data_IF_320373553513
#
_entry.id   IF_320373553513
#
_cell.length_a   1.000
_cell.length_b   1.000
_cell.length_c   1.000
_cell.angle_alpha   90.00
_cell.angle_beta   90.00
_cell.angle_gamma   90.00
#
_symmetry.space_group_name_H-M   'P 1'
#
loop_
_entity.id
_entity.type
_entity.pdbx_description
1 polymer ?
#
# COMPACT_ATOMS: atom_id res chain seq x y z
N UNK A 1 15.82 2.24 22.13
CA UNK A 1 16.57 3.40 21.29
C UNK A 1 15.84 3.61 19.45
N UNK A 2 15.87 2.30 18.71
CA UNK A 2 15.27 2.58 17.66
C UNK A 2 13.51 2.70 17.72
N UNK A 3 12.72 3.09 18.32
CA UNK A 3 11.39 3.37 18.70
C UNK A 3 11.57 5.28 18.67
N UNK A 4 12.38 5.90 18.63
CA UNK A 4 12.57 7.03 19.38
C UNK A 4 12.23 7.40 17.82
N UNK A 5 13.32 7.00 16.96
CA UNK A 5 13.45 7.32 15.58
C UNK A 5 12.55 6.81 14.69
N UNK A 6 11.82 5.80 15.14
CA UNK A 6 10.81 5.11 13.87
C UNK A 6 9.55 5.96 14.11
N UNK A 7 9.21 6.49 12.43
CA UNK A 7 7.51 6.95 12.50
C UNK A 7 6.25 6.30 12.85
N UNK A 8 5.48 6.62 13.86
CA UNK A 8 4.53 5.99 14.34
C UNK A 8 3.22 5.18 12.90
N UNK A 9 3.40 5.75 11.59
CA UNK A 9 3.14 5.05 10.69
C UNK A 9 3.70 4.32 10.06
N UNK A 10 5.24 3.57 10.46
CA UNK A 10 5.65 2.65 10.27
C UNK A 10 4.91 1.43 10.89
N UNK A 11 5.20 0.46 10.43
CA UNK A 11 4.46 -1.23 11.24
C UNK A 11 5.03 -2.25 10.37
N UNK A 12 5.33 -3.06 10.88
CA UNK A 12 5.96 -4.34 11.08
C UNK A 12 4.81 -5.82 10.78
N UNK A 13 4.05 -6.34 10.32
CA UNK A 13 3.03 -7.55 10.91
C UNK A 13 1.76 -6.52 10.73
N UNK A 14 0.77 -7.90 10.42
CA UNK A 14 -0.59 -7.21 10.25
C UNK A 14 -1.35 -5.90 10.86
N UNK A 15 -1.16 -6.90 12.30
CA UNK A 15 -1.24 -5.96 13.41
C UNK A 15 -0.82 -4.63 13.77
N UNK A 16 0.78 -4.94 14.06
CA UNK A 16 1.28 -3.26 14.05
C UNK A 16 0.25 -2.50 12.65
N UNK A 17 0.20 -3.52 11.67
CA UNK A 17 -0.48 -2.23 10.45
C UNK A 17 -1.62 -1.52 10.59
N UNK A 18 -2.35 -2.20 11.37
CA UNK A 18 -3.76 -1.84 11.70
C UNK A 18 -3.96 -0.68 12.75
N UNK A 19 -2.85 -0.93 13.93
CA UNK A 19 -2.44 0.40 14.54
C UNK A 19 -2.34 1.11 13.94
N UNK A 20 -1.22 1.29 13.22
CA UNK A 20 -0.50 2.10 11.92
C UNK A 20 -1.67 2.85 11.23
N UNK A 21 -2.67 2.61 10.73
CA UNK A 21 -3.80 2.42 10.16
C UNK A 21 -4.57 3.58 11.05
N UNK A 22 -5.27 2.83 12.04
CA UNK A 22 -6.14 3.72 13.20
C UNK A 22 -5.25 5.23 13.55
N UNK A 23 -3.90 4.97 13.53
CA UNK A 23 -3.16 5.83 14.36
C UNK A 23 -3.45 6.90 13.38
N UNK A 24 -3.08 6.96 12.02
CA UNK A 24 -3.01 8.22 11.10
C UNK A 24 -4.66 8.33 10.59
N UNK A 25 -5.48 7.32 11.13
CA UNK A 25 -7.18 8.48 10.91
C UNK A 25 -7.32 8.91 11.97
N UNK A 26 -6.91 9.04 13.02
CA UNK A 26 -6.87 9.72 14.43
C UNK A 26 -6.04 10.89 14.41
N UNK A 27 -5.29 11.10 13.77
CA UNK A 27 -4.24 12.01 13.35
C UNK A 27 -4.87 12.82 12.31
N UNK A 28 -6.49 12.39 11.90
CA UNK A 28 -7.26 13.20 10.47
C UNK A 28 -6.71 13.01 8.93
N UNK A 29 -5.95 11.62 8.81
CA UNK A 29 -6.15 11.73 7.28
C UNK A 29 -7.28 11.14 6.83
N UNK A 30 -7.84 11.80 5.77
CA UNK A 30 -8.80 11.22 4.69
C UNK A 30 -8.48 10.12 4.12
N UNK A 31 -7.29 9.35 3.74
CA UNK A 31 -7.05 8.84 2.53
C UNK A 31 -5.71 7.72 3.25
N UNK A 32 -5.25 6.78 3.22
CA UNK A 32 -4.10 5.82 3.91
C UNK A 32 -3.21 5.31 2.71
N UNK A 33 -1.73 6.31 2.85
CA UNK A 33 -1.20 6.19 1.46
C UNK A 33 0.01 4.84 1.65
N UNK A 34 0.17 4.05 1.19
CA UNK A 34 1.42 2.86 1.36
C UNK A 34 2.40 2.80 0.57
N UNK A 35 3.39 2.59 0.75
CA UNK A 35 4.75 2.20 -0.12
C UNK A 35 4.51 0.14 -0.74
N UNK A 36 4.00 0.28 -1.77
CA UNK A 36 3.64 -1.54 -1.59
C UNK A 36 5.16 -1.88 -2.34
N UNK A 37 5.64 -1.25 -3.13
CA UNK A 37 7.20 -1.85 -3.45
C UNK A 37 7.99 -0.55 -3.33
N UNK A 38 9.25 -0.95 -3.22
CA UNK A 38 10.29 0.30 -3.24
C UNK A 38 10.43 1.32 -4.51
N UNK A 39 10.77 2.49 -4.19
CA UNK A 39 10.45 3.29 -4.99
C UNK A 39 11.87 4.08 -6.14
N UNK A 40 11.49 4.68 -6.92
CA UNK A 40 13.14 4.94 -7.64
C UNK A 40 13.89 5.94 -6.89
N UNK A 41 13.64 6.72 -6.28
CA UNK A 41 14.42 7.91 -4.71
C UNK A 41 14.57 6.69 -3.75
N UNK A 42 14.32 5.84 -3.19
CA UNK A 42 14.49 5.26 -2.15
C UNK A 42 16.07 4.43 -2.21
N UNK A 43 16.83 5.32 -1.13
CA UNK A 43 18.12 5.15 -1.06
C UNK A 43 18.32 3.47 0.01
N UNK A 44 17.58 2.64 -0.49
CA UNK A 44 17.03 1.04 -0.35
C UNK A 44 17.81 0.30 -1.11
N UNK A 45 18.50 -1.02 -1.02
CA UNK A 45 18.63 -2.15 -1.68
C UNK A 45 17.09 -3.03 -2.23
N UNK A 46 16.34 -1.74 -1.75
CA UNK A 46 14.96 -2.75 -1.53
C UNK A 46 14.12 -3.52 -3.09
N UNK A 47 14.86 -2.90 -3.69
CA UNK A 47 14.46 -3.26 -5.45
C UNK A 47 12.50 -2.48 -5.91
N UNK A 48 12.25 -2.73 -6.50
CA UNK A 48 11.11 -2.65 -6.98
C UNK A 48 9.70 -3.62 -6.94
N UNK A 49 10.20 -4.48 -5.97
CA UNK A 49 9.13 -5.68 -5.62
C UNK A 49 8.49 -5.24 -4.79
N UNK A 50 7.53 -6.48 -4.60
CA UNK A 50 6.44 -5.98 -3.12
C UNK A 50 7.53 -6.42 -1.57
N UNK A 51 6.92 -5.12 -0.91
CA UNK A 51 7.50 -4.94 0.29
C UNK A 51 6.81 -5.61 1.66
N UNK A 52 5.27 -5.54 1.36
CA UNK A 52 4.71 -5.58 2.59
C UNK A 52 3.88 -7.24 2.22
N UNK A 53 3.72 -7.98 3.23
CA UNK A 53 2.74 -9.22 3.05
C UNK A 53 1.79 -9.02 2.29
N UNK A 54 1.25 -10.28 2.18
CA UNK A 54 -0.31 -10.19 1.44
C UNK A 54 -1.48 -9.81 2.91
N UNK A 55 -0.85 -10.44 4.07
CA UNK A 55 -1.84 -9.97 5.69
C UNK A 55 -1.45 -8.79 5.65
N UNK A 56 -0.33 -8.60 5.59
CA UNK A 56 -0.25 -6.90 6.05
C UNK A 56 -1.01 -6.15 5.26
N UNK A 57 -1.48 -6.09 3.92
CA UNK A 57 -1.65 -5.70 2.85
C UNK A 57 -3.13 -5.80 3.17
N UNK A 58 -3.44 -6.64 3.31
CA UNK A 58 -5.33 -7.04 3.82
C UNK A 58 -5.71 -5.98 4.97
N UNK A 59 -4.55 -6.33 6.18
CA UNK A 59 -4.81 -5.88 7.50
C UNK A 59 -5.38 -3.92 7.01
N UNK A 60 -4.18 -3.54 6.41
CA UNK A 60 -4.38 -2.27 5.99
C UNK A 60 -5.31 -1.56 5.67
N UNK A 61 -6.32 -2.87 4.38
CA UNK A 61 -6.84 -2.12 3.73
C UNK A 61 -8.40 -1.89 4.19
N UNK A 62 -8.63 -3.53 4.88
CA UNK A 62 -9.58 -3.54 5.84
C UNK A 62 -10.17 -2.46 7.40
N UNK A 63 -8.55 -2.43 7.49
CA UNK A 63 -9.11 -1.54 8.54
C UNK A 63 -9.22 0.00 8.16
N UNK A 64 -8.33 0.44 7.33
CA UNK A 64 -9.15 1.88 6.32
C UNK A 64 -10.26 2.03 6.37
N UNK A 65 -10.66 0.94 5.29
CA UNK A 65 -12.23 0.47 4.79
C UNK A 65 -13.18 0.36 5.84
N UNK A 66 -12.90 0.30 7.09
CA UNK A 66 -13.68 0.29 8.48
C UNK A 66 -13.98 1.35 9.07
N UNK A 67 -13.00 1.94 8.54
CA UNK A 67 -13.58 3.51 9.08
C UNK A 67 -13.32 4.96 7.92
N UNK A 68 -14.26 3.83 6.78
CA UNK A 68 -15.00 4.95 5.81
C UNK A 68 -13.31 5.83 5.19
N UNK A 69 -12.37 5.20 5.10
CA UNK A 69 -11.19 5.78 3.94
C UNK A 69 -10.75 4.99 3.22
N UNK A 70 -9.92 5.27 1.88
CA UNK A 70 -9.71 4.81 1.28
C UNK A 70 -8.10 4.70 1.43
N UNK A 71 -7.64 3.66 0.39
CA UNK A 71 -5.94 3.42 0.12
C UNK A 71 -5.75 3.57 -0.78
N UNK A 72 -4.51 4.07 -0.94
CA UNK A 72 -3.76 3.92 -2.43
C UNK A 72 -1.97 3.73 -1.98
N UNK A 73 -1.69 2.76 -2.82
CA UNK A 73 -0.60 2.28 -3.12
C UNK A 73 0.61 2.87 -3.78
N UNK A 74 1.69 2.95 -3.29
CA UNK A 74 3.00 3.18 -4.33
C UNK A 74 3.15 1.87 -4.85
N UNK A 75 3.03 1.34 -5.99
CA UNK A 75 3.68 0.17 -6.14
C UNK A 75 4.41 0.34 -8.38
N UNK A 76 5.45 0.29 -8.24
CA UNK A 76 6.08 0.09 -10.29
C UNK A 76 6.06 -1.43 -10.53
N UNK A 77 6.45 -2.65 -9.69
CA UNK A 77 6.79 -4.14 -10.20
C UNK A 77 5.75 -4.45 -10.20
N UNK A 78 5.19 -5.35 -10.97
CA UNK A 78 3.97 -6.36 -11.20
C UNK A 78 4.02 -6.90 -9.64
N UNK A 79 4.20 -7.65 -9.65
CA UNK A 79 4.01 -8.33 -7.76
C UNK A 79 3.72 -7.86 -7.36
N UNK A 80 3.99 -6.31 -6.62
CA UNK A 80 3.57 -5.44 -6.10
C UNK A 80 2.07 -4.97 -6.38
N UNK A 81 2.21 -4.46 -7.06
CA UNK A 81 0.71 -4.12 -7.69
C UNK A 81 -0.27 -5.27 -7.80
N UNK A 82 0.12 -6.72 -8.21
CA UNK A 82 -1.04 -7.72 -8.43
C UNK A 82 -1.45 -7.75 -6.60
N UNK A 83 -0.55 -8.08 -5.73
CA UNK A 83 -0.53 -8.33 -4.24
C UNK A 83 -1.52 -7.02 -3.86
N UNK A 84 -1.33 -5.92 -4.04
CA UNK A 84 -1.97 -4.32 -3.63
C UNK A 84 -3.67 -4.71 -4.21
N UNK A 85 -3.36 -5.14 -5.28
CA UNK A 85 -4.98 -5.29 -6.06
C UNK A 85 -5.60 -6.01 -5.77
N UNK A 86 -5.11 -7.36 -5.03
CA UNK A 86 -5.96 -8.42 -4.84
C UNK A 86 -6.85 -8.62 -3.33
N UNK A 87 -5.71 -7.32 -2.37
CA UNK A 87 -5.78 -7.32 -0.71
C UNK A 87 -7.24 -6.01 -0.87
N UNK A 88 -7.50 -5.42 -2.24
CA UNK A 88 -8.79 -4.53 -2.25
C UNK A 88 -8.14 -2.53 -2.36
N UNK A 89 -6.94 -2.31 -2.48
CA UNK A 89 -6.48 -1.08 -2.62
C UNK A 89 -7.39 -0.39 -3.76
N UNK A 90 -7.59 0.81 -2.92
CA UNK A 90 -8.62 1.60 -3.88
C UNK A 90 -8.17 2.29 -5.16
N UNK A 91 -6.26 2.82 -4.69
CA UNK A 91 -5.72 2.92 -6.42
C UNK A 91 -4.18 2.84 -6.06
N UNK A 92 -3.46 2.82 -7.86
CA UNK A 92 -2.57 2.67 -7.64
C UNK A 92 -1.38 3.73 -7.95
N UNK A 93 -0.63 4.00 -7.52
CA UNK A 93 0.12 5.19 -8.12
C UNK A 93 1.65 4.88 -8.63
N UNK A 94 1.53 5.08 -9.75
CA UNK A 94 2.74 5.30 -11.19
C UNK A 94 2.30 4.01 -11.83
N UNK A 95 2.38 2.81 -11.24
CA UNK A 95 1.96 1.76 -11.88
C UNK A 95 2.56 1.09 -13.42
N UNK A 96 4.15 1.61 -12.97
CA UNK A 96 4.92 1.76 -13.99
C UNK A 96 5.31 0.29 -15.05
N UNK A 97 4.93 -0.75 -14.80
CA UNK A 97 5.28 -1.76 -14.90
C UNK A 97 3.78 -2.77 -15.32
N UNK A 98 2.58 -1.83 -15.18
CA UNK A 98 1.24 -1.99 -15.70
C UNK A 98 1.67 -3.43 -17.30
N UNK A 99 0.94 -4.22 -17.10
CA UNK A 99 0.58 -4.95 -18.40
C UNK A 99 -0.93 -5.57 -18.48
N UNK A 100 -1.37 -6.39 -19.50
CA UNK A 100 -3.11 -7.06 -19.97
C UNK A 100 -3.12 -7.62 -18.49
N UNK A 101 -2.47 -8.10 -17.72
CA UNK A 101 -2.76 -8.96 -16.66
C UNK A 101 -3.21 -8.30 -15.33
N UNK A 102 -2.80 -7.26 -15.00
CA UNK A 102 -2.43 -6.30 -13.76
C UNK A 102 -3.71 -5.11 -14.40
N UNK A 103 -4.10 -4.86 -15.42
CA UNK A 103 -4.99 -3.92 -16.32
C UNK A 103 -6.40 -4.73 -16.15
N UNK A 104 -6.27 -6.05 -15.93
CA UNK A 104 -7.46 -6.92 -16.10
C UNK A 104 -7.98 -6.68 -14.55
N UNK A 105 -6.71 -7.08 -14.14
CA UNK A 105 -7.18 -7.21 -12.24
C UNK A 105 -7.27 -5.69 -12.24
N UNK A 106 -7.28 -4.78 -12.46
CA UNK A 106 -7.66 -3.56 -12.11
C UNK A 106 -9.21 -2.81 -12.13
N UNK A 107 -9.45 -4.00 -13.29
CA UNK A 107 -10.85 -3.67 -13.91
C UNK A 107 -12.00 -4.55 -13.01
N UNK A 108 -11.41 -5.74 -12.60
CA UNK A 108 -12.17 -6.69 -11.25
C UNK A 108 -11.87 -6.11 -10.35
N UNK A 109 -11.41 -5.25 -9.45
CA UNK A 109 -11.18 -4.79 -7.96
C UNK A 109 -11.59 -3.64 -8.14
N UNK A 110 -12.30 -2.36 -9.49
CA UNK A 110 -12.84 -1.27 -9.66
C UNK A 110 -11.87 -0.53 -8.88
N UNK A 111 -10.12 -0.44 -9.26
CA UNK A 111 -9.39 0.61 -8.88
C UNK A 111 -9.12 0.92 -9.54
N UNK A 112 -8.34 1.95 -9.43
CA UNK A 112 -7.84 3.16 -10.48
C UNK A 112 -6.15 3.52 -10.08
N UNK A 113 -5.82 3.33 -11.55
CA UNK A 113 -4.46 3.63 -11.86
C UNK A 113 -4.06 5.21 -11.94
N UNK A 114 -3.18 6.07 -11.53
CA UNK A 114 -2.78 7.10 -11.38
C UNK A 114 -1.09 7.23 -11.91
N UNK A 115 -1.16 7.37 -13.54
CA UNK A 115 0.46 7.24 -13.61
C UNK A 115 0.78 8.64 -13.32
N UNK A 116 2.29 8.74 -13.43
CA UNK A 116 3.33 10.12 -13.42
C UNK A 116 5.02 10.07 -13.62
#
# INVERSE_FOLDING_TARGET
VMALFTGKNVCNGADDCRRAVRQQIKEGADVIKITATGGVLSNTRAGLEQQFTDDELVAIVETAHSMGRKVTAHAHGKGGIIAALNAGIDSIEHGTYTDDETVALFKEHDAVLVPT
#
